data_IF_063926076690
#
_entry.id   IF_063926076690
#
_cell.length_a   1.000
_cell.length_b   1.000
_cell.length_c   1.000
_cell.angle_alpha   90.00
_cell.angle_beta   90.00
_cell.angle_gamma   90.00
#
_symmetry.space_group_name_H-M   'P 1'
#
loop_
_entity.id
_entity.type
_entity.pdbx_description
1 polymer ?
#
# COMPACT_ATOMS: atom_id res chain seq x y z
N UNK A 1 2.22 13.98 34.76
CA UNK A 1 0.50 14.04 34.89
C UNK A 1 0.23 14.13 36.49
N UNK A 2 -0.08 12.98 37.09
CA UNK A 2 -0.35 12.73 38.44
C UNK A 2 -0.27 13.74 39.30
N UNK A 3 0.49 14.60 39.16
CA UNK A 3 0.36 16.46 39.79
C UNK A 3 -0.84 17.20 39.10
N UNK A 4 -0.99 17.13 38.20
CA UNK A 4 -1.85 18.06 37.02
C UNK A 4 -3.01 17.60 37.45
N UNK A 5 -3.54 16.50 37.41
CA UNK A 5 -5.02 15.64 37.93
C UNK A 5 -5.05 16.46 39.03
N UNK A 6 -4.02 16.51 40.10
CA UNK A 6 -5.20 16.75 41.77
C UNK A 6 -4.61 18.28 41.90
N UNK A 7 -3.87 19.06 41.08
CA UNK A 7 -4.50 20.32 41.24
C UNK A 7 -5.52 20.66 40.59
N UNK A 8 -6.09 19.93 39.28
CA UNK A 8 -7.35 20.60 38.33
C UNK A 8 -8.52 19.93 39.47
N UNK A 9 -8.01 19.24 40.41
CA UNK A 9 -9.10 18.54 41.19
C UNK A 9 -9.43 19.68 42.17
N UNK A 10 -8.61 19.69 42.86
CA UNK A 10 -8.62 20.88 44.04
C UNK A 10 -8.81 22.12 43.49
N UNK A 11 -8.69 22.98 42.22
CA UNK A 11 -9.30 23.85 41.96
C UNK A 11 -11.08 23.74 41.76
N UNK A 12 -11.06 22.29 41.14
CA UNK A 12 -12.65 21.98 40.63
C UNK A 12 -13.41 22.37 42.17
N UNK A 13 -12.83 21.78 43.18
CA UNK A 13 -13.24 22.18 44.60
C UNK A 13 -13.37 23.24 45.62
N UNK A 14 -12.32 24.00 44.91
CA UNK A 14 -12.30 25.86 45.62
C UNK A 14 -13.25 26.55 44.34
N UNK A 15 -13.80 26.25 43.17
CA UNK A 15 -14.77 27.38 42.29
C UNK A 15 -15.66 27.24 42.65
N UNK A 16 -16.06 28.23 43.06
CA UNK A 16 -17.87 28.59 43.22
C UNK A 16 -18.69 28.93 41.88
N UNK A 17 -17.90 29.92 40.73
CA UNK A 17 -18.50 30.10 39.92
C UNK A 17 -18.99 29.08 38.92
N UNK A 18 -20.16 28.66 38.36
CA UNK A 18 -20.45 27.34 37.56
C UNK A 18 -19.90 27.62 36.31
N UNK A 19 -19.87 28.82 35.69
CA UNK A 19 -19.18 28.81 34.41
C UNK A 19 -17.51 28.39 34.46
N UNK A 20 -16.93 28.77 35.54
CA UNK A 20 -15.46 28.36 35.58
C UNK A 20 -15.25 26.92 35.78
N UNK A 21 -16.28 26.57 36.43
CA UNK A 21 -16.63 25.17 36.98
C UNK A 21 -16.75 24.04 36.11
N UNK A 22 -17.47 24.57 34.74
CA UNK A 22 -17.65 23.90 33.74
C UNK A 22 -16.45 23.72 32.58
N UNK A 23 -15.49 24.96 32.83
CA UNK A 23 -14.20 24.84 32.22
C UNK A 23 -13.40 23.87 32.45
N UNK A 24 -13.68 24.32 33.58
CA UNK A 24 -11.99 23.47 34.63
C UNK A 24 -12.61 21.45 34.42
N UNK A 25 -13.88 21.57 34.33
CA UNK A 25 -14.53 20.14 34.10
C UNK A 25 -13.89 20.07 32.70
N UNK A 26 -14.18 20.50 31.60
CA UNK A 26 -13.56 20.24 30.39
C UNK A 26 -12.12 20.01 30.22
N UNK A 27 -11.40 20.86 30.81
CA UNK A 27 -9.86 20.57 30.94
C UNK A 27 -9.95 19.12 31.64
N UNK A 28 -10.07 19.46 32.79
CA UNK A 28 -9.97 17.70 33.13
C UNK A 28 -9.86 16.91 32.43
N UNK A 29 -11.58 16.68 31.93
CA UNK A 29 -11.58 15.59 30.61
C UNK A 29 -10.53 15.16 29.81
N UNK A 30 -10.07 16.80 29.04
CA UNK A 30 -9.57 16.64 28.23
C UNK A 30 -7.98 15.54 28.59
N UNK A 31 -7.33 16.27 29.85
CA UNK A 31 -6.10 15.66 30.23
C UNK A 31 -6.60 14.64 30.88
N UNK A 32 -7.28 14.05 31.43
CA UNK A 32 -7.38 12.22 31.93
C UNK A 32 -7.71 11.36 30.58
N UNK A 33 -8.44 12.41 29.60
CA UNK A 33 -8.42 11.38 28.44
C UNK A 33 -7.22 11.25 27.74
N UNK A 34 -5.78 12.20 27.48
CA UNK A 34 -4.85 12.32 27.24
C UNK A 34 -4.20 11.26 28.49
N UNK A 35 -4.23 10.91 29.98
CA UNK A 35 -3.45 9.99 30.44
C UNK A 35 -3.79 9.03 30.31
N UNK A 36 -5.24 8.72 29.93
CA UNK A 36 -5.37 7.50 29.70
C UNK A 36 -4.66 6.73 28.38
N UNK A 37 -5.26 7.15 27.11
CA UNK A 37 -4.38 7.57 25.98
C UNK A 37 -2.82 6.87 26.15
N UNK A 38 -2.04 8.01 27.17
CA UNK A 38 -0.59 7.62 27.39
C UNK A 38 -0.26 6.37 28.04
N UNK A 39 -1.15 6.18 29.14
CA UNK A 39 -0.99 5.09 29.65
C UNK A 39 -1.56 3.54 29.02
N UNK A 40 -2.20 3.62 28.42
CA UNK A 40 -2.38 2.72 27.17
C UNK A 40 -1.55 2.46 26.18
N UNK A 41 -0.97 3.66 25.29
CA UNK A 41 0.07 2.86 24.93
C UNK A 41 1.49 2.54 25.64
N UNK A 42 1.25 2.74 27.05
CA UNK A 42 2.67 1.81 27.86
C UNK A 42 2.25 0.60 27.96
N UNK A 43 0.70 0.18 27.50
CA UNK A 43 0.64 -1.06 27.92
C UNK A 43 0.29 -1.30 29.07
N UNK A 44 -0.02 -0.05 30.26
CA UNK A 44 -0.79 -0.06 31.57
C UNK A 44 -2.50 -0.37 31.47
N UNK A 45 -2.42 -0.75 32.02
CA UNK A 45 -4.01 -1.59 31.86
C UNK A 45 -4.76 -1.04 33.45
N UNK A 46 -4.38 -0.72 34.42
CA UNK A 46 -5.33 -0.14 35.36
C UNK A 46 -4.85 1.24 35.64
N UNK A 47 -4.11 1.96 35.04
CA UNK A 47 -4.33 3.67 35.07
C UNK A 47 -5.09 3.92 34.16
N UNK A 48 -5.28 3.74 32.68
CA UNK A 48 -6.74 4.32 32.12
C UNK A 48 -7.83 3.82 32.74
N UNK A 49 -8.05 2.53 33.25
CA UNK A 49 -9.60 2.52 34.05
C UNK A 49 -9.89 3.37 35.14
N UNK A 50 -8.50 3.56 35.97
CA UNK A 50 -8.76 4.64 37.16
C UNK A 50 -9.34 6.14 36.69
N UNK A 51 -8.17 6.29 35.30
CA UNK A 51 -8.78 7.70 35.01
C UNK A 51 -10.10 8.23 34.16
N UNK A 52 -11.06 6.87 33.39
CA UNK A 52 -11.77 6.82 32.79
C UNK A 52 -12.92 6.40 34.34
N UNK A 53 -12.61 6.10 35.09
CA UNK A 53 -13.57 6.13 36.61
C UNK A 53 -13.62 7.40 37.46
N UNK A 54 -12.37 8.23 36.91
CA UNK A 54 -12.38 9.43 37.77
C UNK A 54 -13.26 10.55 36.97
N UNK A 55 -13.41 10.57 35.36
CA UNK A 55 -14.09 11.12 34.04
C UNK A 55 -15.74 10.54 34.72
N UNK A 56 -15.97 9.42 35.04
CA UNK A 56 -17.39 9.58 35.16
C UNK A 56 -18.07 9.90 36.03
N UNK A 57 -17.14 10.09 37.49
CA UNK A 57 -17.77 10.97 39.05
C UNK A 57 -17.91 12.14 39.01
N UNK A 58 -17.44 12.72 37.47
CA UNK A 58 -17.64 14.49 36.98
C UNK A 58 -18.43 14.67 36.31
N UNK A 59 -18.59 13.77 35.53
CA UNK A 59 -19.79 13.50 34.54
C UNK A 59 -21.30 12.91 34.46
N UNK A 60 -21.92 12.44 35.59
CA UNK A 60 -22.61 11.48 35.81
C UNK A 60 -23.90 12.43 34.08
N UNK A 61 -23.75 10.93 33.54
CA UNK A 61 -25.04 10.95 32.80
C UNK A 61 -25.25 12.43 31.71
N UNK A 62 -24.57 12.94 31.10
CA UNK A 62 -24.87 14.07 29.80
C UNK A 62 -25.28 13.09 28.97
N UNK A 63 -26.29 14.03 27.64
CA UNK A 63 -27.27 13.00 27.26
C UNK A 63 -26.08 13.45 25.58
N UNK A 64 -25.08 13.35 25.58
CA UNK A 64 -24.36 13.52 24.30
C UNK A 64 -23.20 12.35 24.09
N UNK A 65 -22.43 12.54 22.89
CA UNK A 65 -21.62 11.35 23.16
C UNK A 65 -20.39 12.49 23.28
N UNK A 66 -19.20 11.76 23.91
CA UNK A 66 -18.33 12.43 23.74
C UNK A 66 -16.94 11.90 23.57
N UNK A 67 -15.84 12.55 23.72
CA UNK A 67 -14.61 11.78 23.20
C UNK A 67 -14.06 10.54 24.85
N UNK A 68 -14.27 10.78 25.61
CA UNK A 68 -14.05 10.02 26.91
C UNK A 68 -14.77 8.44 26.70
N UNK A 69 -15.78 8.69 26.50
CA UNK A 69 -16.78 7.43 26.21
C UNK A 69 -15.92 6.38 24.99
N UNK A 70 -15.51 6.80 23.74
CA UNK A 70 -14.60 6.22 23.18
C UNK A 70 -13.39 5.63 23.68
N UNK A 71 -12.74 6.05 24.83
CA UNK A 71 -11.70 5.73 25.30
C UNK A 71 -11.77 4.85 26.43
N UNK A 72 -12.40 5.12 27.22
CA UNK A 72 -13.47 4.17 27.82
C UNK A 72 -13.65 2.53 26.94
N UNK A 73 -14.25 2.42 25.92
CA UNK A 73 -14.45 0.98 25.25
C UNK A 73 -12.92 0.80 24.51
N UNK A 74 -11.92 1.99 24.43
CA UNK A 74 -10.54 1.75 23.95
C UNK A 74 -9.76 0.82 25.34
N UNK A 75 -10.02 1.09 26.38
CA UNK A 75 -9.33 0.84 27.86
C UNK A 75 -10.02 -0.76 28.09
N UNK A 76 -11.33 -1.07 27.92
CA UNK A 76 -12.31 -2.04 27.91
C UNK A 76 -11.21 -3.35 27.09
N UNK A 77 -11.43 -2.52 25.90
CA UNK A 77 -10.72 -3.26 24.79
C UNK A 77 -9.20 -3.56 25.17
N UNK A 78 -8.03 -3.33 25.43
CA UNK A 78 -7.03 -3.57 26.23
C UNK A 78 -7.15 -4.36 26.82
N UNK A 79 -8.07 -4.53 28.27
CA UNK A 79 -8.31 -5.30 29.70
C UNK A 79 -8.91 -6.68 28.73
N UNK A 80 -9.15 -6.70 27.16
CA UNK A 80 -9.77 -7.93 26.53
C UNK A 80 -11.39 -8.40 27.21
N UNK A 81 -11.81 -6.91 27.49
CA UNK A 81 -13.28 -7.38 28.07
C UNK A 81 -14.04 -6.95 26.81
N UNK A 82 -13.50 -7.30 25.36
CA UNK A 82 -14.44 -7.57 24.44
C UNK A 82 -15.76 -7.33 23.81
N UNK A 83 -16.87 -7.94 24.69
CA UNK A 83 -17.87 -7.51 24.52
C UNK A 83 -18.41 -6.29 25.30
N UNK A 84 -18.06 -5.86 26.26
CA UNK A 84 -18.35 -4.58 26.88
C UNK A 84 -17.36 -3.49 25.71
N UNK A 85 -16.72 -3.83 25.51
CA UNK A 85 -15.92 -2.92 24.82
C UNK A 85 -16.54 -2.32 23.30
N UNK A 86 -17.57 -3.53 22.32
CA UNK A 86 -18.33 -3.73 21.92
C UNK A 86 -19.47 -3.10 21.71
N UNK A 87 -20.11 -3.30 23.00
CA UNK A 87 -21.42 -3.06 23.75
C UNK A 87 -21.45 -1.37 23.65
N UNK A 88 -20.59 -0.75 24.30
CA UNK A 88 -20.61 0.40 24.40
C UNK A 88 -20.24 1.19 23.03
N UNK A 89 -19.46 0.89 21.86
CA UNK A 89 -19.30 1.33 20.52
C UNK A 89 -20.52 0.90 20.03
N UNK A 90 -21.38 0.15 19.84
CA UNK A 90 -22.58 0.03 19.51
C UNK A 90 -23.70 1.11 19.77
N UNK A 91 -23.61 1.18 21.03
CA UNK A 91 -24.73 1.83 21.80
C UNK A 91 -24.39 3.60 21.24
N UNK A 92 -22.80 4.01 21.07
CA UNK A 92 -22.63 5.17 20.83
C UNK A 92 -22.67 5.94 19.25
N UNK A 93 -22.59 4.66 18.04
CA UNK A 93 -23.14 4.54 17.40
C UNK A 93 -24.21 4.71 17.01
N UNK A 94 -25.35 3.80 17.53
CA UNK A 94 -26.71 3.90 17.20
C UNK A 94 -27.03 5.44 17.75
N UNK A 95 -26.83 6.34 18.81
CA UNK A 95 -26.88 7.85 19.08
C UNK A 95 -26.22 8.67 18.21
N UNK A 96 -25.51 8.09 17.90
CA UNK A 96 -25.06 9.15 16.56
C UNK A 96 -25.37 8.56 15.16
N UNK A 97 -26.01 7.68 15.19
CA UNK A 97 -27.05 7.30 14.05
C UNK A 97 -28.40 8.31 13.94
N UNK A 98 -28.96 8.38 15.38
CA UNK A 98 -30.40 8.77 15.81
C UNK A 98 -30.02 10.65 15.49
N UNK A 99 -28.95 10.89 15.95
CA UNK A 99 -28.68 12.76 15.94
C UNK A 99 -27.64 12.73 14.74
N UNK A 100 -27.73 12.35 13.55
CA UNK A 100 -27.10 12.48 12.36
C UNK A 100 -27.00 14.09 11.81
N UNK A 101 -28.08 14.80 12.31
CA UNK A 101 -28.10 16.16 11.40
C UNK A 101 -27.04 16.88 12.36
N UNK A 102 -26.94 16.56 13.75
CA UNK A 102 -26.14 17.37 14.70
C UNK A 102 -24.69 17.21 14.68
N UNK A 103 -23.70 15.71 13.99
CA UNK A 103 -23.33 15.18 13.64
C UNK A 103 -22.45 15.82 12.11
N UNK A 104 -23.09 16.26 11.44
CA UNK A 104 -23.02 16.34 9.84
C UNK A 104 -22.28 17.98 9.90
N UNK A 105 -22.80 18.79 11.57
CA UNK A 105 -22.97 20.38 11.65
C UNK A 105 -21.20 20.16 12.30
N UNK A 106 -21.40 19.22 13.10
CA UNK A 106 -20.10 19.45 14.27
C UNK A 106 -18.93 18.60 13.93
N UNK A 107 -17.49 19.36 13.63
CA UNK A 107 -16.98 18.45 12.77
C UNK A 107 -16.13 17.28 13.90
N UNK A 108 -16.31 17.41 15.41
CA UNK A 108 -15.76 17.02 16.39
C UNK A 108 -16.14 15.90 16.89
N UNK A 109 -17.69 15.71 16.04
CA UNK A 109 -18.56 14.39 16.43
C UNK A 109 -18.72 13.81 15.01
N UNK A 110 -18.16 14.12 14.35
CA UNK A 110 -17.88 13.76 12.98
C UNK A 110 -16.64 12.65 12.97
N UNK A 111 -15.67 13.71 13.73
CA UNK A 111 -14.25 12.83 14.39
C UNK A 111 -14.45 11.69 14.78
N UNK A 112 -15.38 11.92 15.82
CA UNK A 112 -15.38 10.87 16.99
C UNK A 112 -16.10 9.58 16.47
N UNK A 113 -17.09 10.34 15.59
CA UNK A 113 -18.28 9.08 14.94
C UNK A 113 -17.17 8.13 13.47
N UNK A 114 -16.55 8.87 13.01
CA UNK A 114 -15.42 8.22 12.14
C UNK A 114 -15.03 6.96 12.72
N UNK A 115 -14.19 7.32 13.96
CA UNK A 115 -13.16 6.68 14.94
C UNK A 115 -14.39 5.65 15.67
N UNK A 116 -15.55 5.45 15.48
CA UNK A 116 -16.14 5.15 16.09
C UNK A 116 -16.37 3.58 15.35
N UNK A 117 -16.74 3.88 13.99
CA UNK A 117 -17.26 2.79 13.43
C UNK A 117 -15.92 2.25 12.66
N UNK A 118 -14.82 2.62 12.54
CA UNK A 118 -13.75 2.54 12.02
C UNK A 118 -12.86 1.30 13.45
N UNK A 119 -12.52 1.56 14.61
CA UNK A 119 -12.90 1.18 15.31
C UNK A 119 -13.72 -0.25 15.62
N UNK A 120 -15.21 -0.16 15.66
CA UNK A 120 -16.36 -0.84 15.86
C UNK A 120 -15.75 -2.32 14.61
N UNK A 121 -15.93 -1.57 13.15
CA UNK A 121 -15.11 -2.45 12.11
C UNK A 121 -13.81 -3.57 12.14
N UNK A 122 -12.86 -2.91 12.58
CA UNK A 122 -11.24 -3.62 13.24
C UNK A 122 -11.90 -4.73 13.84
N UNK A 123 -12.34 -4.64 15.14
CA UNK A 123 -12.36 -4.78 16.18
C UNK A 123 -13.41 -6.18 15.78
N UNK A 124 -14.46 -6.09 14.76
CA UNK A 124 -15.63 -7.57 14.79
C UNK A 124 -14.70 -8.06 13.78
N UNK A 125 -13.72 -7.60 12.92
CA UNK A 125 -13.24 -8.01 12.00
C UNK A 125 -11.90 -9.31 12.77
N UNK A 126 -11.56 -8.73 14.12
CA UNK A 126 -10.41 -9.38 14.73
C UNK A 126 -11.30 -10.40 15.49
N UNK A 127 -12.51 -9.99 15.95
CA UNK A 127 -13.52 -11.06 16.69
C UNK A 127 -13.89 -12.50 15.69
N UNK A 128 -14.36 -12.42 14.62
CA UNK A 128 -15.12 -12.89 13.57
C UNK A 128 -16.26 -13.03 13.95
N UNK A 129 -16.94 -11.77 14.83
CA UNK A 129 -18.66 -11.73 15.35
C UNK A 129 -19.46 -11.35 14.07
N UNK A 130 -19.12 -11.33 12.93
CA UNK A 130 -20.03 -10.42 12.03
C UNK A 130 -19.12 -10.90 10.48
N UNK A 131 -20.23 -11.04 9.58
CA UNK A 131 -19.86 -11.13 8.20
C UNK A 131 -19.04 -9.77 7.43
N UNK A 132 -17.90 -10.53 6.79
CA UNK A 132 -16.92 -9.82 6.53
C UNK A 132 -17.67 -8.45 5.42
N UNK A 133 -18.41 -9.08 4.74
CA UNK A 133 -19.35 -8.21 3.98
C UNK A 133 -20.28 -7.00 4.29
N UNK A 134 -20.88 -7.40 5.58
CA UNK A 134 -21.19 -6.26 6.24
C UNK A 134 -20.68 -5.49 7.28
N UNK A 135 -19.54 -5.84 7.53
CA UNK A 135 -18.89 -5.65 8.05
C UNK A 135 -18.00 -4.12 7.34
N UNK A 136 -17.66 -4.45 6.20
CA UNK A 136 -17.37 -3.41 5.11
C UNK A 136 -18.53 -2.36 4.92
N UNK A 137 -19.66 -3.04 4.53
CA UNK A 137 -20.62 -2.15 4.15
C UNK A 137 -21.08 -1.51 5.14
N UNK A 138 -21.46 -1.57 6.25
CA UNK A 138 -21.94 -1.05 7.30
C UNK A 138 -21.34 -0.05 8.49
N UNK A 139 -19.82 -0.54 8.65
CA UNK A 139 -19.00 0.28 9.20
C UNK A 139 -17.44 1.00 8.35
N UNK A 140 -16.78 0.40 8.34
CA UNK A 140 -15.94 0.68 7.43
C UNK A 140 -16.45 1.98 5.94
N UNK A 141 -17.24 1.25 5.15
CA UNK A 141 -17.35 2.64 4.10
C UNK A 141 -18.40 3.52 4.70
N UNK A 142 -19.35 3.20 5.89
CA UNK A 142 -19.66 4.54 6.26
C UNK A 142 -18.44 5.09 6.85
N UNK A 143 -17.55 5.04 7.60
CA UNK A 143 -16.75 5.46 8.49
C UNK A 143 -15.81 6.50 7.32
N UNK A 144 -15.69 5.99 5.80
CA UNK A 144 -14.77 6.50 4.99
C UNK A 144 -15.83 7.41 4.41
N UNK A 145 -17.23 7.41 3.96
CA UNK A 145 -18.66 8.00 3.73
C UNK A 145 -18.18 9.38 4.58
N UNK A 146 -18.64 9.16 6.29
CA UNK A 146 -18.65 10.35 7.33
C UNK A 146 -17.16 11.09 6.99
N UNK A 147 -15.86 11.18 6.63
CA UNK A 147 -15.03 11.06 6.83
C UNK A 147 -14.94 12.47 5.50
N UNK A 148 -15.27 11.71 4.15
CA UNK A 148 -15.79 12.50 3.03
C UNK A 148 -16.39 13.67 2.79
N UNK A 149 -17.59 13.82 3.89
CA UNK A 149 -18.59 14.31 3.29
C UNK A 149 -18.69 16.33 3.56
N UNK A 150 -16.90 16.62 3.84
CA UNK A 150 -16.90 18.23 3.83
C UNK A 150 -15.44 17.99 3.10
N UNK A 151 -15.20 18.83 1.81
CA UNK A 151 -14.47 19.24 1.20
C UNK A 151 -13.97 21.16 1.65
N UNK A 152 -14.23 21.80 2.94
CA UNK A 152 -14.59 22.77 3.15
C UNK A 152 -13.22 22.90 4.34
N UNK A 153 -12.60 21.67 5.35
CA UNK A 153 -11.89 22.53 6.72
C UNK A 153 -10.84 21.28 6.21
N UNK A 154 -9.63 22.67 6.76
CA UNK A 154 -8.61 22.06 6.33
C UNK A 154 -7.28 21.77 8.07
N UNK A 155 -8.45 20.60 8.57
CA UNK A 155 -7.90 20.86 9.88
C UNK A 155 -7.12 19.17 10.10
N UNK A 156 -5.94 19.22 10.65
CA UNK A 156 -4.70 18.17 10.62
C UNK A 156 -5.31 17.37 11.35
N UNK A 157 -6.29 17.23 12.12
CA UNK A 157 -7.02 16.06 12.86
C UNK A 157 -7.93 15.17 12.35
N UNK A 158 -9.05 16.46 11.07
CA UNK A 158 -9.71 15.70 9.96
C UNK A 158 -9.53 14.63 9.12
N UNK A 159 -7.94 15.74 8.65
CA UNK A 159 -7.35 14.90 7.61
C UNK A 159 -6.54 13.49 8.03
N UNK A 160 -6.09 13.54 9.40
CA UNK A 160 -5.65 12.50 10.41
C UNK A 160 -7.18 11.10 9.78
N UNK A 161 -7.74 11.55 11.12
CA UNK A 161 -9.04 11.09 10.80
C UNK A 161 -9.75 10.25 9.79
N UNK A 162 -9.56 10.66 8.75
CA UNK A 162 -9.77 10.75 7.36
C UNK A 162 -8.86 9.05 6.70
N UNK A 163 -7.11 9.83 6.71
CA UNK A 163 -6.52 9.04 6.51
C UNK A 163 -6.67 7.21 7.32
N UNK A 164 -6.93 7.66 8.37
CA UNK A 164 -7.43 6.58 9.49
C UNK A 164 -7.95 5.52 8.71
N UNK A 165 -9.31 5.89 8.86
CA UNK A 165 -10.81 5.07 8.36
C UNK A 165 -10.24 4.78 6.67
N UNK A 166 -9.87 5.31 5.91
CA UNK A 166 -8.89 4.80 4.74
C UNK A 166 -7.82 3.76 4.31
N UNK A 167 -7.31 4.11 5.87
CA UNK A 167 -6.33 2.84 6.25
C UNK A 167 -7.02 1.71 6.54
N UNK A 168 -7.84 1.34 7.10
CA UNK A 168 -8.67 0.44 7.94
C UNK A 168 -9.58 0.35 7.18
N UNK A 169 -10.27 0.39 6.38
CA UNK A 169 -10.60 -0.09 5.15
C UNK A 169 -9.78 -0.93 4.32
N UNK A 170 -8.59 0.08 3.57
CA UNK A 170 -7.41 -0.82 2.87
C UNK A 170 -7.48 -1.98 3.56
N UNK A 171 -7.01 -1.71 4.71
CA UNK A 171 -6.21 -3.10 5.31
C UNK A 171 -7.19 -4.01 5.74
N UNK A 172 -8.28 -4.08 5.80
CA UNK A 172 -9.21 -5.05 6.44
C UNK A 172 -9.69 -6.08 5.01
N UNK A 173 -10.03 -5.31 3.69
CA UNK A 173 -10.40 -5.11 2.10
C UNK A 173 -9.12 -5.99 1.49
N UNK A 174 -7.64 -5.73 1.95
CA UNK A 174 -6.72 -6.85 1.48
C UNK A 174 -6.74 -7.90 2.45
N UNK A 175 -6.73 -7.80 3.43
CA UNK A 175 -6.97 -9.27 4.55
C UNK A 175 -7.84 -10.34 3.70
N UNK A 176 -9.37 -9.48 3.56
CA UNK A 176 -10.20 -10.29 3.19
C UNK A 176 -9.80 -11.17 1.64
N UNK A 177 -9.55 -9.85 0.74
CA UNK A 177 -8.89 -10.48 -0.52
C UNK A 177 -7.72 -11.85 -0.49
N UNK A 178 -7.02 -11.85 0.58
CA UNK A 178 -5.72 -12.91 1.01
C UNK A 178 -6.72 -13.81 1.01
N UNK A 179 -7.26 -13.97 2.22
CA UNK A 179 -8.01 -15.03 2.59
C UNK A 179 -8.71 -15.77 1.48
N UNK A 180 -9.77 -15.01 0.28
CA UNK A 180 -10.35 -15.35 -0.18
C UNK A 180 -9.32 -16.07 -1.85
N UNK A 181 -8.13 -15.46 -2.02
CA UNK A 181 -7.35 -15.59 -2.82
C UNK A 181 -6.62 -16.89 -2.36
N UNK A 182 -5.92 -17.08 -0.86
CA UNK A 182 -5.58 -18.34 -0.48
C UNK A 182 -6.66 -19.32 -0.08
N UNK A 183 -7.47 -19.54 0.22
CA UNK A 183 -8.84 -20.42 -0.19
C UNK A 183 -9.06 -20.93 -1.93
N UNK A 184 -9.16 -20.04 -2.65
CA UNK A 184 -8.79 -20.30 -4.07
C UNK A 184 -8.04 -21.24 -4.56
N UNK A 185 -6.41 -21.14 -3.63
CA UNK A 185 -5.66 -21.86 -4.43
C UNK A 185 -5.10 -22.81 -3.45
N UNK A 186 -6.54 -23.36 -2.31
CA UNK A 186 -6.46 -24.54 -1.44
C UNK A 186 -6.86 -25.69 -2.47
N UNK A 187 -6.34 -27.33 -2.30
CA UNK A 187 -6.47 -28.34 -2.63
C UNK A 187 -7.84 -28.60 -2.25
N UNK A 188 -9.28 -27.75 -1.40
CA UNK A 188 -10.17 -27.96 -1.06
C UNK A 188 -10.84 -27.05 -2.37
N UNK A 189 -10.58 -26.05 -2.79
CA UNK A 189 -11.22 -25.31 -3.55
C UNK A 189 -10.73 -26.09 -5.09
N UNK A 190 -9.94 -26.72 -5.23
CA UNK A 190 -9.54 -27.47 -6.56
C UNK A 190 -9.93 -29.17 -6.62
N UNK A 191 -10.75 -29.49 -5.21
CA UNK A 191 -11.60 -30.92 -5.39
C UNK A 191 -12.79 -29.87 -5.46
N UNK A 192 -13.56 -28.90 -5.00
CA UNK A 192 -14.45 -28.47 -5.19
C UNK A 192 -14.68 -28.12 -6.58
N UNK A 193 -13.64 -27.65 -7.32
CA UNK A 193 -14.09 -27.21 -8.81
C UNK A 193 -13.84 -28.81 -9.98
N UNK A 194 -13.09 -29.79 -9.46
CA UNK A 194 -12.73 -30.71 -10.24
C UNK A 194 -14.42 -31.56 -10.06
N UNK A 195 -15.07 -31.40 -8.53
CA UNK A 195 -16.21 -32.26 -8.25
C UNK A 195 -17.35 -31.33 -9.17
N UNK A 196 -17.66 -29.96 -9.11
CA UNK A 196 -18.17 -29.29 -9.88
C UNK A 196 -18.28 -29.71 -11.60
N UNK A 197 -16.94 -30.06 -12.06
CA UNK A 197 -16.76 -30.24 -13.88
C UNK A 197 -17.43 -31.95 -13.60
N UNK A 198 -16.93 -32.29 -13.08
CA UNK A 198 -17.58 -34.24 -12.89
C UNK A 198 -19.16 -34.07 -13.29
N UNK A 199 -19.50 -33.19 -12.06
CA UNK A 199 -21.55 -33.06 -12.09
C UNK A 199 -21.45 -32.21 -13.27
N UNK A 200 -21.19 -31.10 -13.86
CA UNK A 200 -21.23 -30.27 -15.00
C UNK A 200 -21.33 -31.47 -16.65
N UNK A 201 -20.05 -32.59 -16.48
CA UNK A 201 -20.21 -33.46 -17.96
C UNK A 201 -21.17 -34.37 -16.92
N UNK A 202 -21.56 -35.22 -16.39
CA UNK A 202 -22.48 -35.72 -15.82
C UNK A 202 -24.01 -35.40 -16.41
N UNK A 203 -24.44 -34.14 -16.08
CA UNK A 203 -25.78 -33.60 -15.96
C UNK A 203 -25.65 -33.54 -17.81
N UNK A 204 -24.69 -32.78 -18.47
CA UNK A 204 -24.64 -33.11 -19.93
C UNK A 204 -24.58 -34.29 -20.62
N UNK A 205 -24.19 -35.38 -20.15
CA UNK A 205 -24.27 -37.10 -20.85
C UNK A 205 -25.85 -37.01 -20.62
N UNK A 206 -26.69 -36.91 -19.77
CA UNK A 206 -27.76 -37.14 -19.26
C UNK A 206 -28.29 -36.55 -19.93
N UNK A 207 -28.43 -35.34 -20.19
CA UNK A 207 -29.09 -34.43 -21.46
C UNK A 207 -28.56 -34.48 -22.94
N UNK A 208 -27.68 -34.80 -23.27
CA UNK A 208 -27.38 -35.85 -24.64
C UNK A 208 -28.19 -37.15 -24.82
N UNK A 209 -28.20 -38.27 -23.88
CA UNK A 209 -28.67 -39.36 -23.88
C UNK A 209 -30.19 -39.34 -24.03
N UNK A 210 -30.77 -38.15 -23.61
CA UNK A 210 -32.43 -37.64 -23.63
C UNK A 210 -33.29 -38.85 -22.27
N UNK A 211 -32.29 -38.91 -21.19
CA UNK A 211 -32.73 -40.22 -20.03
C UNK A 211 -33.83 -39.20 -19.24
N UNK A 212 -35.09 -39.73 -19.02
CA UNK A 212 -36.32 -39.31 -18.67
C UNK A 212 -35.76 -38.93 -17.11
N UNK A 213 -36.17 -37.48 -16.84
CA UNK A 213 -36.12 -36.46 -16.05
C UNK A 213 -36.37 -37.23 -14.97
N UNK A 214 -35.59 -37.89 -13.64
CA UNK A 214 -35.24 -38.59 -12.43
C UNK A 214 -35.37 -37.53 -11.36
N UNK A 215 -36.12 -37.64 -9.79
CA UNK A 215 -36.31 -36.97 -9.11
C UNK A 215 -34.41 -36.36 -8.67
N UNK A 216 -33.98 -37.64 -8.65
CA UNK A 216 -32.47 -37.48 -8.54
C UNK A 216 -31.55 -36.46 -9.78
N UNK A 217 -31.52 -36.20 -10.96
CA UNK A 217 -31.56 -35.46 -12.10
C UNK A 217 -31.78 -34.36 -11.55
N UNK A 218 -32.92 -33.89 -11.16
CA UNK A 218 -33.77 -32.58 -10.51
C UNK A 218 -32.39 -32.14 -9.61
N UNK A 219 -32.23 -32.85 -8.75
CA UNK A 219 -31.59 -32.52 -7.51
C UNK A 219 -29.81 -32.51 -7.90
N UNK A 220 -29.26 -33.31 -8.54
CA UNK A 220 -28.09 -33.06 -8.63
C UNK A 220 -28.02 -31.47 -9.51
N UNK A 221 -28.69 -31.18 -10.65
CA UNK A 221 -28.57 -29.94 -11.56
C UNK A 221 -28.86 -29.02 -10.67
N UNK A 222 -30.03 -29.06 -9.19
CA UNK A 222 -30.03 -27.74 -8.30
C UNK A 222 -28.69 -27.57 -7.33
N UNK A 223 -28.04 -29.02 -7.06
CA UNK A 223 -26.74 -28.97 -6.01
C UNK A 223 -25.30 -27.93 -7.05
N UNK A 224 -25.79 -28.48 -8.40
CA UNK A 224 -24.58 -27.73 -9.78
C UNK A 224 -25.04 -26.38 -9.48
N UNK A 225 -26.36 -26.11 -9.49
CA UNK A 225 -26.65 -24.44 -9.39
C UNK A 225 -26.15 -23.91 -8.27
N UNK A 226 -26.25 -24.18 -7.43
CA UNK A 226 -26.21 -23.46 -5.95
C UNK A 226 -25.09 -23.58 -6.07
N UNK A 227 -23.79 -24.71 -6.18
CA UNK A 227 -22.52 -24.60 -6.36
C UNK A 227 -21.71 -23.63 -6.96
N UNK A 228 -22.20 -23.20 -8.68
CA UNK A 228 -21.93 -22.51 -9.49
C UNK A 228 -21.85 -21.27 -8.94
N UNK A 229 -23.56 -20.73 -7.94
CA UNK A 229 -23.80 -19.56 -7.84
C UNK A 229 -22.62 -18.96 -6.73
N UNK A 230 -22.38 -20.23 -5.68
CA UNK A 230 -21.56 -19.66 -4.55
C UNK A 230 -19.96 -19.47 -5.26
N UNK A 231 -19.72 -20.12 -5.83
CA UNK A 231 -18.41 -19.89 -6.47
C UNK A 231 -18.37 -18.69 -7.27
N UNK A 232 -19.33 -18.25 -8.19
CA UNK A 232 -19.60 -16.91 -8.59
C UNK A 232 -19.24 -15.74 -7.82
N UNK A 233 -19.96 -15.81 -6.47
CA UNK A 233 -20.58 -14.32 -5.35
C UNK A 233 -18.81 -14.77 -5.14
N UNK A 234 -18.40 -15.42 -4.19
CA UNK A 234 -16.82 -16.05 -4.05
C UNK A 234 -15.97 -15.26 -5.15
N UNK A 235 -16.05 -15.27 -6.40
CA UNK A 235 -15.42 -14.76 -7.66
C UNK A 235 -15.26 -12.86 -7.26
N UNK A 236 -16.89 -12.51 -7.03
CA UNK A 236 -17.15 -11.29 -7.01
C UNK A 236 -16.86 -10.51 -5.55
N UNK A 237 -16.79 -11.30 -4.74
CA UNK A 237 -15.94 -10.82 -3.44
C UNK A 237 -14.80 -10.70 -3.56
N UNK A 238 -13.81 -11.46 -4.21
CA UNK A 238 -12.62 -11.27 -4.62
C UNK A 238 -12.33 -9.72 -5.11
N UNK A 239 -13.31 -9.83 -6.52
CA UNK A 239 -12.92 -9.06 -7.09
C UNK A 239 -13.09 -7.40 -6.44
N UNK A 240 -14.54 -7.53 -5.62
CA UNK A 240 -14.93 -6.40 -5.16
C UNK A 240 -13.96 -5.83 -3.59
N UNK A 241 -12.75 -6.69 -2.92
CA UNK A 241 -11.95 -6.71 -1.89
C UNK A 241 -11.16 -6.18 -2.34
N UNK A 242 -10.55 -6.70 -3.45
CA UNK A 242 -9.26 -6.08 -4.53
C UNK A 242 -9.52 -4.57 -4.39
N UNK A 243 -10.68 -4.08 -5.42
CA UNK A 243 -11.12 -2.99 -6.03
C UNK A 243 -11.31 -1.94 -4.66
N UNK A 244 -11.59 -2.31 -3.37
CA UNK A 244 -11.94 -1.51 -2.43
C UNK A 244 -10.50 -1.24 -1.61
N UNK A 245 -9.34 -2.10 -1.75
CA UNK A 245 -8.40 -2.35 -1.62
C UNK A 245 -7.49 -1.24 -2.21
N UNK A 246 -7.49 -1.32 -3.31
CA UNK A 246 -6.77 -0.47 -4.05
C UNK A 246 -6.99 1.16 -4.10
N UNK A 247 -7.91 1.17 -4.26
CA UNK A 247 -8.71 2.34 -3.91
C UNK A 247 -8.28 3.05 -2.90
N UNK A 248 -8.55 2.29 -2.05
CA UNK A 248 -8.22 3.07 -0.21
C UNK A 248 -6.91 3.38 -0.03
N UNK A 249 -6.11 2.28 -0.52
CA UNK A 249 -4.57 2.83 -0.52
C UNK A 249 -4.30 3.83 -0.83
N UNK A 250 -4.24 3.87 -2.49
CA UNK A 250 -4.44 5.02 -3.06
C UNK A 250 -5.12 6.39 -1.98
N UNK A 251 -6.12 6.75 -1.77
CA UNK A 251 -6.48 7.52 -0.85
C UNK A 251 -5.96 7.79 0.26
N UNK A 252 -5.31 6.94 1.16
CA UNK A 252 -4.07 6.98 2.21
C UNK A 252 -3.04 7.60 1.64
N UNK A 253 -2.61 7.22 0.13
CA UNK A 253 -1.12 7.45 -0.29
C UNK A 253 -0.90 8.97 -0.47
N UNK A 254 -2.80 9.72 -0.63
CA UNK A 254 -2.79 11.30 -1.09
C UNK A 254 -3.23 12.02 -0.05
N UNK A 255 -3.72 11.39 1.02
CA UNK A 255 -4.27 11.90 2.32
C UNK A 255 -3.26 12.27 3.51
N UNK A 256 -2.02 12.09 2.94
CA UNK A 256 -0.25 12.37 4.16
C UNK A 256 1.07 11.63 3.51
N UNK A 257 1.32 11.74 4.99
CA UNK A 257 2.79 10.90 4.20
C UNK A 257 3.28 9.95 5.52
N UNK A 258 2.59 9.75 6.12
CA UNK A 258 2.87 8.97 7.80
C UNK A 258 2.73 7.57 7.31
N UNK A 259 2.11 7.29 6.02
CA UNK A 259 1.85 5.94 5.69
C UNK A 259 2.55 5.86 4.62
N UNK A 260 3.41 6.37 4.12
CA UNK A 260 4.14 6.30 2.73
C UNK A 260 4.47 4.63 2.50
N UNK A 261 5.14 3.95 3.31
CA UNK A 261 5.34 2.70 3.61
C UNK A 261 4.32 2.03 2.46
N UNK A 262 2.82 1.90 3.01
CA UNK A 262 1.92 1.17 1.82
C UNK A 262 1.98 1.18 0.70
N UNK A 263 3.06 2.23 -0.04
CA UNK A 263 3.17 2.05 -1.45
C UNK A 263 3.18 0.40 -2.02
N UNK A 264 4.57 -0.06 -1.08
CA UNK A 264 4.83 -1.12 -1.61
C UNK A 264 4.11 -2.25 -1.60
N UNK A 265 2.93 -2.44 -0.76
CA UNK A 265 1.89 -3.07 -0.48
C UNK A 265 0.70 -2.56 -1.55
N UNK A 266 0.72 -1.93 -1.84
CA UNK A 266 -0.82 -1.55 -3.38
C UNK A 266 0.30 -1.63 -4.20
N UNK A 267 1.37 -1.09 -4.72
CA UNK A 267 2.17 -2.29 -5.80
C UNK A 267 2.82 -3.60 -5.81
N UNK A 268 2.28 -4.47 -4.73
CA UNK A 268 2.54 -5.64 -4.91
C UNK A 268 0.60 -6.43 -5.05
N UNK A 269 -0.05 -5.84 -4.62
CA UNK A 269 -1.25 -6.12 -5.35
C UNK A 269 -1.83 -6.00 -6.66
N UNK A 270 -1.41 -4.62 -7.13
CA UNK A 270 -1.40 -4.04 -8.25
C UNK A 270 -0.46 -4.96 -9.03
N UNK A 271 1.02 -5.34 -9.33
CA UNK A 271 1.60 -6.22 -10.10
C UNK A 271 1.20 -7.15 -9.59
N UNK A 272 0.29 -7.82 -8.57
CA UNK A 272 0.17 -9.24 -8.74
C UNK A 272 -1.14 -9.84 -9.31
N UNK A 273 -2.06 -8.58 -9.49
CA UNK A 273 -3.29 -8.20 -10.53
C UNK A 273 -3.33 -7.91 -11.82
N UNK A 274 -2.19 -8.07 -12.31
CA UNK A 274 -2.11 -7.38 -13.84
C UNK A 274 -2.78 -7.44 -14.82
N UNK A 275 -3.16 -8.81 -14.89
CA UNK A 275 -4.63 -8.81 -15.77
C UNK A 275 -5.77 -8.48 -15.79
N UNK A 276 -6.29 -7.65 -14.39
CA UNK A 276 -7.43 -7.20 -14.23
C UNK A 276 -7.64 -5.95 -14.91
N UNK A 277 -8.57 -5.99 -15.31
CA UNK A 277 -8.80 -4.44 -15.89
C UNK A 277 -9.46 -3.45 -15.08
N UNK A 278 -9.81 -3.52 -14.63
CA UNK A 278 -10.76 -2.51 -13.45
C UNK A 278 -9.10 -1.77 -12.82
N UNK A 279 -8.40 -2.59 -12.13
CA UNK A 279 -7.39 -2.37 -11.45
C UNK A 279 -6.26 -1.63 -12.07
N UNK A 280 -6.24 -1.60 -13.26
CA UNK A 280 -5.49 -0.73 -14.09
C UNK A 280 -6.01 0.40 -14.77
N UNK A 281 -7.37 0.39 -14.47
CA UNK A 281 -8.26 1.66 -14.82
C UNK A 281 -8.49 2.38 -13.83
N UNK A 282 -8.39 2.37 -12.21
CA UNK A 282 -8.12 2.64 -11.35
C UNK A 282 -6.85 3.89 -10.70
N UNK A 283 -5.61 2.53 -11.42
CA UNK A 283 -4.17 3.10 -11.64
C UNK A 283 -4.04 4.12 -12.13
N UNK A 284 -4.13 3.59 -13.48
CA UNK A 284 -4.31 4.88 -14.70
C UNK A 284 -5.03 6.57 -14.08
N UNK A 285 -5.87 6.06 -13.50
CA UNK A 285 -6.89 7.33 -13.15
C UNK A 285 -5.66 7.96 -12.22
N UNK A 286 -5.63 7.53 -10.90
CA UNK A 286 -5.50 8.17 -9.47
C UNK A 286 -3.71 7.76 -9.27
N UNK A 287 -2.92 7.18 -10.11
CA UNK A 287 -1.06 6.84 -9.97
C UNK A 287 -0.96 8.28 -10.02
N UNK A 288 -1.46 9.31 -11.55
CA UNK A 288 -0.50 10.29 -11.51
C UNK A 288 -1.06 11.38 -10.52
N UNK A 289 -2.07 11.40 -9.78
CA UNK A 289 -2.19 12.45 -8.40
C UNK A 289 -1.42 11.71 -7.22
N UNK A 290 -0.40 10.59 -7.11
CA UNK A 290 0.49 9.84 -6.57
C UNK A 290 1.55 10.67 -6.49
N UNK A 291 2.48 11.97 -5.40
CA UNK A 291 3.71 11.91 -5.93
C UNK A 291 4.80 10.94 -6.14
N UNK A 292 5.47 11.12 -7.12
CA UNK A 292 6.14 10.57 -8.00
C UNK A 292 7.14 9.52 -7.28
N UNK A 293 7.77 10.70 -6.22
CA UNK A 293 9.05 10.55 -4.98
C UNK A 293 8.38 9.17 -4.40
N UNK A 294 7.42 9.06 -3.82
CA UNK A 294 7.16 7.68 -3.42
C UNK A 294 7.05 6.35 -3.70
N UNK A 295 7.55 6.49 -5.25
CA UNK A 295 7.77 4.80 -6.16
C UNK A 295 9.38 4.74 -6.09
N UNK A 296 9.72 5.66 -5.97
CA UNK A 296 11.08 5.40 -5.97
C UNK A 296 12.18 4.51 -5.37
N UNK A 297 11.24 3.82 -4.30
CA UNK A 297 11.80 2.87 -3.73
C UNK A 297 11.50 1.43 -4.46
N UNK A 298 10.61 1.55 -5.46
CA UNK A 298 10.18 0.14 -5.91
C UNK A 298 10.63 0.39 -7.37
N UNK A 299 11.15 1.74 -7.75
CA UNK A 299 11.89 1.73 -8.94
C UNK A 299 12.37 0.49 -9.77
N UNK A 300 13.30 -0.43 -8.64
CA UNK A 300 14.43 -1.42 -9.34
C UNK A 300 12.62 -2.43 -9.69
N UNK A 301 12.01 -2.57 -9.03
CA UNK A 301 10.83 -3.77 -9.07
C UNK A 301 10.08 -3.35 -10.33
N UNK A 302 9.93 -1.52 -10.53
CA UNK A 302 8.62 -1.74 -11.71
C UNK A 302 9.52 -2.12 -12.81
N UNK A 303 10.82 -1.43 -12.95
CA UNK A 303 11.50 -1.31 -14.25
C UNK A 303 11.80 -3.10 -14.46
N UNK A 304 11.89 -3.93 -13.51
CA UNK A 304 11.93 -5.28 -14.24
C UNK A 304 10.32 -5.89 -14.71
N UNK A 305 9.26 -5.29 -14.42
CA UNK A 305 8.54 -5.63 -15.47
C UNK A 305 7.99 -4.92 -16.49
N UNK A 306 8.89 -4.28 -17.07
CA UNK A 306 8.38 -3.29 -18.37
C UNK A 306 8.12 -3.75 -19.42
N UNK A 307 8.90 -5.25 -19.54
CA UNK A 307 9.08 -5.85 -21.21
C UNK A 307 8.15 -7.34 -20.64
N UNK A 308 7.44 -7.84 -19.45
CA UNK A 308 6.49 -8.60 -19.37
C UNK A 308 5.53 -8.61 -19.86
N UNK A 309 5.02 -8.87 -21.33
CA UNK A 309 3.94 -9.35 -21.72
C UNK A 309 2.89 -9.92 -20.81
N UNK A 310 2.93 -10.42 -19.85
CA UNK A 310 1.81 -11.06 -18.92
C UNK A 310 1.02 -10.16 -18.37
N UNK A 311 1.06 -8.74 -18.44
CA UNK A 311 0.20 -7.84 -17.91
C UNK A 311 -1.29 -7.44 -18.49
N UNK A 312 -0.91 -8.17 -20.29
CA UNK A 312 -2.05 -7.11 -21.42
C UNK A 312 -1.85 -6.23 -21.38
N UNK A 313 -2.56 -5.45 -22.71
CA UNK A 313 -2.51 -4.20 -23.38
C UNK A 313 -2.16 -2.99 -22.36
N UNK A 314 -3.72 -3.28 -21.11
CA UNK A 314 -3.73 -1.79 -20.54
C UNK A 314 -2.68 -2.14 -19.44
N UNK A 315 -2.04 -2.70 -18.70
CA UNK A 315 -1.20 -2.43 -17.26
C UNK A 315 0.31 -2.37 -18.09
N UNK A 316 0.42 -2.32 -19.52
CA UNK A 316 1.96 -1.88 -19.56
C UNK A 316 2.18 -0.38 -19.82
N UNK A 317 0.64 -0.24 -20.25
CA UNK A 317 0.58 1.70 -20.71
C UNK A 317 0.64 2.28 -19.38
N UNK A 318 -0.16 1.86 -18.10
CA UNK A 318 -0.15 2.29 -17.00
C UNK A 318 1.53 2.08 -16.31
N UNK A 319 1.96 1.07 -16.77
CA UNK A 319 3.40 0.79 -16.26
C UNK A 319 4.59 1.94 -16.99
N UNK A 320 4.67 1.92 -18.15
CA UNK A 320 5.11 3.14 -18.86
C UNK A 320 5.34 4.10 -18.61
N UNK A 321 3.43 4.73 -18.61
CA UNK A 321 3.86 6.28 -18.08
C UNK A 321 3.93 6.99 -16.85
N UNK A 322 4.11 5.75 -15.73
CA UNK A 322 4.20 5.60 -14.47
C UNK A 322 5.68 6.21 -14.96
N UNK A 323 6.47 5.16 -15.18
CA UNK A 323 8.02 4.93 -14.73
C UNK A 323 8.35 6.51 -15.68
N UNK A 324 8.30 6.54 -16.79
CA UNK A 324 8.22 7.66 -17.52
C UNK A 324 8.16 9.27 -16.84
N UNK A 325 6.91 9.34 -15.96
CA UNK A 325 6.39 9.97 -15.32
C UNK A 325 7.84 10.54 -14.03
N UNK A 326 8.11 9.00 -13.59
CA UNK A 326 9.13 9.20 -11.73
C UNK A 326 10.31 9.64 -12.75
N UNK A 327 10.79 9.19 -14.03
CA UNK A 327 12.01 9.31 -14.38
C UNK A 327 12.22 10.93 -14.89
N UNK A 328 11.19 11.38 -15.32
CA UNK A 328 10.78 13.05 -15.90
C UNK A 328 11.29 14.03 -14.38
N UNK A 329 10.67 13.49 -13.51
CA UNK A 329 10.55 14.43 -11.70
C UNK A 329 11.99 13.86 -11.58
N UNK A 330 12.43 12.71 -11.15
CA UNK A 330 13.60 12.16 -10.72
C UNK A 330 14.67 11.55 -11.11
N UNK A 331 15.09 12.20 -12.51
CA UNK A 331 16.27 11.77 -13.04
C UNK A 331 17.87 11.13 -12.96
N UNK A 332 17.87 11.58 -11.43
CA UNK A 332 19.47 10.47 -11.09
C UNK A 332 18.96 9.93 -10.09
N UNK A 333 17.99 9.68 -9.69
CA UNK A 333 17.51 8.86 -9.08
C UNK A 333 17.00 7.59 -10.05
N UNK A 334 16.56 7.82 -12.01
CA UNK A 334 15.86 6.58 -11.73
C UNK A 334 16.99 6.12 -13.06
N UNK A 335 17.40 7.35 -14.18
CA UNK A 335 18.09 7.28 -15.58
C UNK A 335 19.06 6.29 -15.40
N UNK A 336 20.02 6.33 -14.28
CA UNK A 336 21.13 4.87 -14.26
C UNK A 336 20.59 3.43 -14.33
N UNK A 337 19.29 3.35 -13.74
CA UNK A 337 18.58 1.70 -13.73
C UNK A 337 18.19 1.84 -14.96
N UNK A 338 17.36 2.87 -15.57
CA UNK A 338 16.68 3.10 -17.26
C UNK A 338 17.88 2.23 -18.15
N UNK A 339 18.53 3.21 -17.74
CA UNK A 339 20.19 2.48 -18.81
C UNK A 339 20.75 1.29 -18.47
N UNK A 340 21.29 1.10 -17.50
CA UNK A 340 21.24 -0.48 -16.96
C UNK A 340 20.47 -1.41 -18.08
N UNK A 341 19.16 -1.35 -17.65
CA UNK A 341 18.29 -1.93 -18.48
C UNK A 341 18.30 -1.90 -20.17
N UNK A 342 18.74 -0.87 -20.46
CA UNK A 342 18.73 -0.69 -21.99
C UNK A 342 20.31 -1.07 -22.49
N UNK A 343 21.13 -1.10 -21.66
CA UNK A 343 22.60 -1.44 -22.33
C UNK A 343 23.00 -2.91 -21.79
N UNK A 344 21.70 -3.20 -21.18
CA UNK A 344 21.55 -4.93 -21.06
C UNK A 344 22.24 -5.83 -21.65
N UNK A 345 22.71 -5.81 -23.13
CA UNK A 345 23.34 -6.76 -24.35
C UNK A 345 25.12 -6.10 -24.53
N UNK A 346 25.01 -4.73 -23.76
CA UNK A 346 26.29 -4.25 -24.55
C UNK A 346 27.51 -5.21 -24.12
N UNK A 347 27.66 -5.55 -23.16
CA UNK A 347 28.97 -6.74 -22.52
C UNK A 347 29.00 -7.52 -24.17
N UNK A 348 27.83 -8.25 -24.53
CA UNK A 348 27.97 -9.16 -25.67
C UNK A 348 28.38 -8.61 -26.81
N UNK A 349 28.31 -7.04 -27.17
CA UNK A 349 28.23 -6.39 -28.42
C UNK A 349 30.09 -6.39 -28.19
N UNK A 350 30.30 -5.65 -27.02
CA UNK A 350 31.99 -5.27 -26.86
C UNK A 350 32.87 -6.82 -26.71
N UNK A 351 32.51 -8.10 -25.98
CA UNK A 351 32.97 -8.98 -26.13
C UNK A 351 33.21 -9.59 -27.41
N UNK A 352 32.70 -9.09 -28.13
CA UNK A 352 32.73 -9.88 -30.19
C UNK A 352 33.79 -8.81 -30.81
N UNK A 353 35.31 -8.95 -30.36
CA UNK A 353 36.52 -8.32 -31.54
C UNK A 353 36.01 -9.75 -32.55
N UNK A 354 36.00 -9.47 -33.86
CA UNK A 354 35.78 -10.01 -35.12
C UNK A 354 37.71 -10.55 -35.27
N UNK A 355 38.35 -10.47 -34.33
CA UNK A 355 39.78 -11.70 -34.70
C UNK A 355 39.88 -12.58 -33.72
N UNK A 356 39.06 -12.84 -32.59
CA UNK A 356 39.58 -14.08 -31.73
C UNK A 356 38.97 -15.18 -31.34
N UNK A 357 37.81 -15.78 -32.36
CA UNK A 357 37.72 -16.86 -32.45
C UNK A 357 38.51 -18.76 -31.57
N UNK A 358 39.58 -17.91 -31.15
CA UNK A 358 40.58 -19.57 -30.52
C UNK A 358 40.70 -18.96 -28.75
N UNK A 359 40.23 -19.47 -28.27
CA UNK A 359 40.66 -20.17 -26.45
C UNK A 359 40.02 -18.97 -25.76
N UNK A 360 38.79 -19.21 -25.50
CA UNK A 360 38.11 -19.65 -24.03
C UNK A 360 37.09 -20.56 -24.10
N UNK A 361 37.22 -21.62 -23.96
CA UNK A 361 36.54 -23.12 -23.67
C UNK A 361 36.30 -22.60 -22.22
N UNK A 362 35.34 -21.60 -21.66
CA UNK A 362 34.89 -21.58 -19.94
C UNK A 362 33.24 -21.87 -20.39
N UNK A 363 32.88 -23.38 -19.76
CA UNK A 363 31.93 -23.46 -20.02
C UNK A 363 30.77 -22.49 -19.69
N UNK A 364 30.27 -22.11 -20.71
CA UNK A 364 28.59 -21.48 -20.41
C UNK A 364 28.46 -21.08 -21.88
N UNK A 365 27.20 -21.80 -22.35
CA UNK A 365 26.56 -21.59 -23.93
C UNK A 365 26.52 -19.83 -24.05
N UNK A 366 26.91 -19.32 -25.29
CA UNK A 366 25.68 -18.42 -25.49
C UNK A 366 24.79 -18.11 -25.19
N UNK A 367 24.57 -17.24 -24.14
CA UNK A 367 22.87 -16.54 -23.33
C UNK A 367 22.31 -16.32 -24.92
N UNK A 368 21.42 -16.93 -25.36
CA UNK A 368 20.62 -16.83 -26.61
C UNK A 368 19.76 -15.66 -25.24
N UNK A 369 19.92 -14.57 -25.87
CA UNK A 369 18.98 -13.05 -25.34
C UNK A 369 17.20 -13.81 -25.56
N UNK A 370 17.15 -13.76 -24.29
CA UNK A 370 15.61 -13.60 -24.07
C UNK A 370 14.46 -12.90 -24.70
N UNK A 371 13.26 -13.41 -25.28
CA UNK A 371 12.95 -12.29 -26.21
C UNK A 371 12.28 -11.14 -25.38
N UNK A 372 11.92 -11.89 -23.70
CA UNK A 372 11.72 -11.00 -22.53
C UNK A 372 12.95 -9.98 -22.17
N UNK A 373 13.84 -10.05 -22.41
CA UNK A 373 15.14 -9.32 -22.24
C UNK A 373 15.01 -8.28 -24.14
N UNK A 374 15.05 -8.54 -24.83
CA UNK A 374 14.81 -8.08 -25.91
C UNK A 374 13.53 -6.85 -25.80
N UNK A 375 11.98 -7.46 -25.68
CA UNK A 375 10.98 -6.24 -25.28
C UNK A 375 11.72 -5.18 -23.73
N UNK A 376 12.10 -5.55 -23.11
CA UNK A 376 12.53 -4.96 -21.95
C UNK A 376 13.70 -3.66 -22.40
N UNK A 377 14.48 -3.90 -23.06
CA UNK A 377 15.54 -3.63 -23.45
C UNK A 377 14.77 -1.91 -24.89
N UNK A 378 14.09 -2.64 -25.34
CA UNK A 378 13.09 -1.85 -26.31
C UNK A 378 12.20 -0.71 -24.97
N UNK A 379 11.71 -0.96 -24.18
CA UNK A 379 10.70 -0.42 -23.31
C UNK A 379 11.83 0.92 -22.65
N UNK A 380 12.61 0.30 -22.38
CA UNK A 380 14.03 0.97 -21.81
C UNK A 380 14.03 2.06 -22.15
N UNK A 381 14.74 2.10 -23.85
CA UNK A 381 15.40 2.54 -25.06
C UNK A 381 13.99 3.82 -25.41
N UNK A 382 12.86 3.77 -25.27
CA UNK A 382 11.99 4.62 -25.44
C UNK A 382 11.60 5.23 -24.94
N UNK A 383 11.50 4.62 -23.00
CA UNK A 383 11.38 5.49 -22.08
C UNK A 383 12.80 6.86 -21.99
N UNK A 384 14.01 6.54 -22.33
CA UNK A 384 15.16 7.22 -22.46
C UNK A 384 14.90 8.12 -23.50
N UNK A 385 14.67 7.40 -25.11
CA UNK A 385 14.39 9.01 -25.94
C UNK A 385 13.10 9.99 -25.36
N UNK A 386 12.19 9.43 -25.08
CA UNK A 386 11.42 10.19 -24.14
C UNK A 386 11.72 11.58 -23.26
N UNK A 387 12.70 10.71 -21.72
CA UNK A 387 13.33 11.38 -21.32
C UNK A 387 14.59 12.84 -22.03
N UNK A 388 14.98 12.50 -23.39
CA UNK A 388 16.19 13.14 -23.80
C UNK A 388 15.47 14.02 -24.72
N UNK A 389 14.07 14.13 -25.16
CA UNK A 389 13.80 15.22 -25.77
C UNK A 389 13.31 16.59 -24.70
N UNK A 390 13.14 15.99 -23.29
CA UNK A 390 12.85 17.17 -22.68
C UNK A 390 14.67 17.50 -21.56
N UNK A 391 15.08 16.81 -21.11
CA UNK A 391 16.32 16.80 -20.48
C UNK A 391 17.89 16.44 -21.01
N UNK A 392 18.12 16.64 -22.66
CA UNK A 392 19.07 16.57 -23.38
C UNK A 392 20.27 16.56 -23.10
N UNK A 393 20.94 17.28 -22.09
CA UNK A 393 22.41 17.31 -21.68
C UNK A 393 22.65 16.40 -20.84
N UNK A 394 22.04 16.18 -20.09
CA UNK A 394 21.72 15.51 -18.94
C UNK A 394 21.90 13.86 -19.60
N UNK A 395 20.63 13.48 -20.04
CA UNK A 395 21.00 12.58 -20.62
C UNK A 395 22.18 12.03 -21.16
N UNK A 396 22.58 12.71 -22.30
CA UNK A 396 23.99 12.30 -23.53
C UNK A 396 24.66 12.35 -22.02
N UNK A 397 24.93 13.39 -20.91
CA UNK A 397 26.01 12.96 -20.12
C UNK A 397 26.14 12.10 -19.55
N UNK A 398 25.21 11.57 -18.68
CA UNK A 398 24.48 10.33 -18.32
C UNK A 398 25.28 8.72 -18.85
N UNK A 399 24.86 8.88 -20.54
CA UNK A 399 24.95 8.06 -20.87
C UNK A 399 26.84 7.81 -21.47
N UNK A 400 27.01 9.08 -21.72
CA UNK A 400 28.85 8.93 -22.17
C UNK A 400 29.20 8.57 -20.89
N UNK A 401 29.06 8.41 -19.75
CA UNK A 401 29.40 8.28 -18.39
C UNK A 401 29.54 6.92 -18.47
N UNK A 402 28.33 5.89 -18.31
CA UNK A 402 27.76 4.80 -18.44
C UNK A 402 28.61 3.78 -19.82
N UNK A 403 28.85 4.52 -20.92
CA UNK A 403 29.53 4.05 -21.61
C UNK A 403 30.83 4.05 -21.53
N UNK A 404 31.64 4.99 -21.29
CA UNK A 404 32.89 4.70 -20.33
C UNK A 404 32.98 4.12 -18.94
N UNK A 405 32.12 3.71 -18.63
CA UNK A 405 32.40 2.84 -17.34
C UNK A 405 32.23 1.19 -17.69
N UNK A 406 31.26 1.26 -19.07
CA UNK A 406 31.07 0.06 -19.18
C UNK A 406 32.51 -0.25 -19.98
N UNK A 407 33.02 0.58 -20.81
CA UNK A 407 34.37 0.47 -21.76
C UNK A 407 35.69 0.35 -20.79
N UNK A 408 35.77 1.18 -19.85
CA UNK A 408 36.54 0.36 -18.84
C UNK A 408 36.65 -1.00 -18.16
N UNK A 409 35.08 -1.12 -17.57
CA UNK A 409 34.97 -2.11 -16.80
C UNK A 409 35.28 -4.14 -18.06
N UNK A 410 35.53 -3.37 -19.55
CA UNK A 410 35.85 -4.44 -20.38
C UNK A 410 36.97 -4.48 -21.21
N UNK A 411 37.69 -3.52 -20.40
CA UNK A 411 39.20 -3.11 -20.61
C UNK A 411 40.10 -4.44 -20.32
N UNK A 412 40.88 -5.21 -21.13
CA UNK A 412 42.23 -6.10 -20.92
C UNK A 412 43.25 -5.63 -19.52
N UNK A 413 42.54 -6.36 -18.60
CA UNK A 413 43.56 -5.90 -17.80
C UNK A 413 44.32 -7.09 -17.82
N UNK A 414 44.82 -7.70 -17.96
CA UNK A 414 46.12 -9.04 -18.12
C UNK A 414 47.18 -8.49 -17.98
N UNK A 415 47.69 -7.41 -18.68
CA UNK A 415 49.28 -6.73 -18.59
C UNK A 415 49.37 -6.21 -17.00
N UNK A 416 48.40 -5.91 -16.30
CA UNK A 416 48.28 -5.19 -15.07
C UNK A 416 48.53 -6.43 -13.43
N UNK A 417 47.70 -7.79 -14.17
CA UNK A 417 47.82 -8.31 -13.27
C UNK A 417 49.09 -8.79 -12.01
N UNK A 418 50.01 -8.74 -12.42
CA UNK A 418 51.60 -8.52 -11.45
C UNK A 418 51.47 -7.59 -10.67
N UNK A 419 51.36 -5.98 -10.94
CA UNK A 419 51.91 -4.56 -10.49
C UNK A 419 50.51 -4.73 -9.69
N UNK A 420 50.77 -4.46 -8.16
CA UNK A 420 50.15 -4.35 -6.80
C UNK A 420 50.36 -2.47 -6.14
N UNK A 421 51.17 -2.05 -7.50
CA UNK A 421 50.81 -0.57 -7.14
C UNK A 421 49.76 0.49 -7.76
N UNK A 422 49.23 1.70 -7.39
CA UNK A 422 48.39 2.55 -8.40
C UNK A 422 48.42 2.40 -9.26
N UNK A 423 47.86 1.99 -10.55
CA UNK A 423 47.50 1.57 -11.88
C UNK A 423 47.12 3.60 -12.20
N UNK A 424 47.65 3.93 -13.29
CA UNK A 424 46.87 5.07 -13.67
C UNK A 424 46.43 4.56 -14.86
N UNK A 425 45.26 5.39 -15.29
CA UNK A 425 44.23 5.15 -16.12
C UNK A 425 44.78 5.18 -17.65
N UNK A 426 45.01 4.32 -18.65
CA UNK A 426 45.00 4.61 -20.00
C UNK A 426 44.32 5.68 -20.63
N UNK A 427 45.47 6.79 -20.99
CA UNK A 427 44.43 7.69 -21.84
C UNK A 427 43.88 7.65 -22.83
N UNK A 428 43.42 6.50 -24.04
CA UNK A 428 43.19 6.21 -25.00
C UNK A 428 41.41 5.61 -24.39
N UNK A 429 41.54 5.43 -22.91
CA UNK A 429 40.12 5.69 -22.25
C UNK A 429 39.00 6.50 -22.38
N UNK A 430 37.82 6.51 -22.43
CA UNK A 430 36.75 7.62 -22.89
C UNK A 430 36.44 8.29 -20.78
N UNK A 431 36.64 7.47 -20.44
CA UNK A 431 36.79 8.33 -18.91
C UNK A 431 37.47 9.29 -18.72
N UNK A 432 39.33 9.41 -19.35
CA UNK A 432 40.20 10.47 -19.46
C UNK A 432 39.56 11.22 -19.55
N UNK A 433 38.46 11.46 -20.91
CA UNK A 433 38.13 11.93 -21.80
C UNK A 433 36.97 13.18 -21.24
N UNK A 434 36.63 12.60 -20.38
CA UNK A 434 35.54 12.82 -20.11
C UNK A 434 35.77 14.23 -18.95
N UNK A 435 35.25 15.57 -19.84
CA UNK A 435 35.64 17.00 -18.87
C UNK A 435 33.58 17.45 -19.08
N UNK A 436 33.80 18.35 -18.04
CA UNK A 436 32.68 19.08 -17.88
C UNK A 436 31.11 18.57 -17.19
N UNK A 437 30.73 17.53 -17.07
CA UNK A 437 29.74 17.41 -16.88
C UNK A 437 29.08 17.92 -15.80
N UNK A 438 28.46 18.87 -15.92
CA UNK A 438 27.92 19.75 -15.03
C UNK A 438 26.09 19.24 -14.63
N UNK A 439 25.22 18.37 -15.20
CA UNK A 439 24.51 17.84 -14.91
C UNK A 439 24.39 16.23 -14.91
N UNK A 440 25.34 15.43 -14.34
CA UNK A 440 25.41 14.03 -14.17
C UNK A 440 26.18 14.14 -12.47
N UNK A 441 25.53 13.38 -12.10
CA UNK A 441 25.47 13.01 -10.44
C UNK A 441 26.65 11.84 -10.08
N UNK A 442 27.22 11.70 -9.09
CA UNK A 442 28.38 10.93 -8.73
C UNK A 442 27.23 9.67 -8.21
N UNK A 443 27.54 8.70 -9.39
CA UNK A 443 26.47 7.30 -9.33
C UNK A 443 26.85 6.73 -7.40
N UNK A 444 27.63 6.81 -6.98
CA UNK A 444 27.87 6.32 -5.39
C UNK A 444 27.31 7.46 -4.14
N UNK A 445 26.99 8.45 -4.66
CA UNK A 445 26.58 9.77 -4.00
C UNK A 445 25.26 9.36 -3.42
N UNK A 446 24.75 9.14 -2.37
CA UNK A 446 23.43 9.74 -1.50
C UNK A 446 22.86 10.65 -2.19
N UNK A 447 21.72 10.75 -2.91
CA UNK A 447 20.89 12.03 -3.08
C UNK A 447 19.65 11.85 -2.46
N UNK A 448 19.82 12.66 -1.29
CA UNK A 448 18.22 12.56 -0.66
C UNK A 448 17.32 13.37 -1.92
N UNK A 449 16.60 12.60 -1.69
CA UNK A 449 15.20 13.07 -2.69
C UNK A 449 14.66 14.43 -1.78
N UNK A 450 14.61 15.51 -2.46
CA UNK A 450 14.81 16.83 -1.80
C UNK A 450 12.86 16.87 -1.90
N UNK A 451 12.38 16.29 -0.20
CA UNK A 451 11.17 17.19 0.68
C UNK A 451 11.96 17.29 1.59
N UNK A 452 11.61 18.36 3.03
CA UNK A 452 11.56 18.34 3.69
C UNK A 452 11.25 16.93 4.64
N UNK A 453 12.93 16.73 5.02
CA UNK A 453 13.11 14.93 5.69
C UNK A 453 12.34 14.16 5.33
N UNK A 454 12.79 12.60 4.58
CA UNK A 454 12.79 11.51 4.95
C UNK A 454 13.66 10.39 5.08
N UNK A 455 13.98 9.95 6.64
CA UNK A 455 15.08 9.61 6.41
C UNK A 455 14.58 7.66 5.68
N UNK A 456 15.32 6.94 5.58
CA UNK A 456 15.12 5.50 4.88
C UNK A 456 15.55 4.55 3.62
N UNK A 457 16.89 5.14 3.73
CA UNK A 457 17.11 3.43 2.68
C UNK A 457 18.54 3.12 3.00
N UNK A 458 18.49 2.49 3.46
CA UNK A 458 19.32 1.75 4.55
C UNK A 458 19.32 -0.09 4.47
N UNK A 459 18.17 -0.72 3.56
CA UNK A 459 18.56 -2.26 3.97
C UNK A 459 18.59 -3.10 2.49
N UNK A 460 18.36 -2.40 1.47
CA UNK A 460 18.52 -3.35 0.15
C UNK A 460 19.28 -3.34 -0.90
N UNK A 461 20.98 -3.75 -0.39
CA UNK A 461 21.68 -3.37 -0.52
C UNK A 461 22.43 -5.63 -0.74
N UNK A 462 21.63 -6.09 -0.02
CA UNK A 462 21.92 -7.48 -0.08
C UNK A 462 20.79 -8.67 -0.43
N UNK A 463 21.00 -9.13 -1.98
CA UNK A 463 20.17 -9.78 -2.23
C UNK A 463 20.98 -9.82 -3.99
N UNK A 464 21.62 -10.15 -3.87
CA UNK A 464 22.08 -10.76 -5.52
C UNK A 464 22.71 -12.23 -4.75
#
# INVERSE_FOLDING_TARGET
MALRTVILEILLEKENENAKTECIKDILNKHLVALSKLARTAKNTQLPEKAVFHIKQYNPARYGVSEWQLEEAQVFWAKKEESLALSILKEMIKKLDESWYQVENDPSLKLIYTECLRLCGNWLAETCLENPTVIMQKYLEKAVEVAGSQNGDNSNELKNGKMKAFLSLARFSDTQYQRVENYMKSSEFENKQALLKKAKEEVGLIKEHKVPISRYITKVQRELELDECEIRALKEDRRRFLCKAVENYISCLLSGEEHDLWIFRLCSLWLENSGVVEINAVMKREAEKIPSFKFLPLMYQLAARMGTKMGGVGFHQVLSNLITRISLDHPHHTLFIILALANANQDELLAKPETTRRSRLTKNAPKEISQLDMDRMEAASNIVNIIRRRKSSMVRGIEALCDAYITLANMDATPWRSQKKGLSIPADQPITKLKNLEDVVVPTMEIKVTKAEILIFSIFQFLF
#
